data_IF_831943174682
#
_entry.id   IF_831943174682
#
_cell.length_a   1.000
_cell.length_b   1.000
_cell.length_c   1.000
_cell.angle_alpha   90.00
_cell.angle_beta   90.00
_cell.angle_gamma   90.00
#
_symmetry.space_group_name_H-M   'P 1'
#
loop_
_entity.id
_entity.type
_entity.pdbx_description
1 polymer ?
#
# COMPACT_ATOMS: atom_id res chain seq x y z
N UNK A 1 -21.74 -7.96 -4.25
CA UNK A 1 -21.27 -7.57 -2.78
C UNK A 1 -20.66 -6.15 -2.73
N UNK A 2 -21.00 -5.21 -2.57
CA UNK A 2 -19.95 -4.22 -1.80
C UNK A 2 -19.52 -4.52 -0.83
N UNK A 3 -18.87 -4.02 -0.76
CA UNK A 3 -17.72 -3.85 0.56
C UNK A 3 -17.84 -2.36 1.35
N UNK A 4 -18.45 -1.93 2.52
CA UNK A 4 -17.80 -0.45 3.16
C UNK A 4 -17.27 -0.32 3.98
N UNK A 5 -16.52 0.50 3.52
CA UNK A 5 -15.28 0.74 4.67
C UNK A 5 -15.45 1.99 4.92
N UNK A 6 -15.00 2.83 6.26
CA UNK A 6 -15.49 3.93 7.21
C UNK A 6 -14.42 5.00 6.50
N UNK A 7 -12.90 4.59 6.50
CA UNK A 7 -12.23 5.58 5.45
C UNK A 7 -11.74 4.82 4.29
N UNK A 8 -11.68 5.68 3.30
CA UNK A 8 -11.09 4.98 1.86
C UNK A 8 -10.25 5.92 1.46
N UNK A 9 -8.86 5.43 1.44
CA UNK A 9 -8.27 6.59 0.74
C UNK A 9 -7.98 5.87 -1.10
N UNK A 10 -8.00 6.76 -2.00
CA UNK A 10 -8.03 6.87 -3.42
C UNK A 10 -6.51 7.38 -4.15
N UNK A 11 -6.15 6.09 -4.79
CA UNK A 11 -4.88 6.40 -4.69
C UNK A 11 -3.53 5.38 -4.24
N UNK A 12 -2.78 4.58 -4.58
CA UNK A 12 -1.76 4.36 -3.54
C UNK A 12 -0.23 4.61 -3.84
N UNK A 13 -0.24 5.45 -3.84
CA UNK A 13 1.06 5.95 -3.76
C UNK A 13 1.65 6.56 -2.40
N UNK A 14 2.98 7.16 -2.21
CA UNK A 14 3.64 7.14 -0.89
C UNK A 14 2.98 8.09 -0.29
N UNK A 15 1.90 8.98 -0.43
CA UNK A 15 1.21 9.38 0.43
C UNK A 15 0.05 8.33 1.42
N UNK A 16 -0.29 7.64 0.35
CA UNK A 16 -1.55 6.80 0.96
C UNK A 16 -0.82 5.19 2.09
N UNK A 17 0.35 5.41 1.70
CA UNK A 17 1.43 4.28 2.58
C UNK A 17 1.62 5.05 3.97
N UNK A 18 1.85 6.72 4.01
CA UNK A 18 2.10 7.65 5.08
C UNK A 18 0.81 7.83 5.72
N UNK A 19 -0.11 8.30 5.01
CA UNK A 19 -1.92 8.08 5.84
C UNK A 19 -1.67 6.91 6.49
N UNK A 20 -2.23 5.70 5.51
CA UNK A 20 -2.18 4.23 6.60
C UNK A 20 -1.60 3.93 7.71
N UNK A 21 -0.58 4.37 7.65
CA UNK A 21 0.36 4.25 8.74
C UNK A 21 0.49 5.54 9.67
N UNK A 22 -0.53 6.50 9.47
CA UNK A 22 -0.82 7.27 10.74
C UNK A 22 -2.01 6.73 11.24
N UNK A 23 -2.98 6.40 10.48
CA UNK A 23 -4.33 5.78 10.77
C UNK A 23 -4.16 4.44 11.73
N UNK A 24 -3.14 3.87 11.44
CA UNK A 24 -2.68 2.84 12.50
C UNK A 24 -2.49 3.50 13.64
N UNK A 25 -1.17 3.93 13.76
CA UNK A 25 -1.05 4.33 14.80
C UNK A 25 -2.04 5.41 15.53
N UNK A 26 -2.93 6.00 14.70
CA UNK A 26 -4.07 6.18 15.66
C UNK A 26 -5.18 5.54 16.08
N UNK A 27 -4.76 4.17 16.48
CA UNK A 27 -5.60 3.41 16.15
C UNK A 27 -7.11 2.71 15.57
N UNK A 28 -6.87 3.21 14.19
CA UNK A 28 -7.90 3.02 13.80
C UNK A 28 -7.86 1.16 13.45
N UNK A 29 -9.42 0.62 13.47
CA UNK A 29 -8.74 -0.62 13.61
C UNK A 29 -9.19 -1.21 11.92
N UNK A 30 -8.76 -2.58 12.43
CA UNK A 30 -8.26 -3.74 10.79
C UNK A 30 -10.00 -3.70 10.12
N UNK A 31 -9.92 -3.04 8.86
CA UNK A 31 -10.74 -3.47 8.10
C UNK A 31 -11.90 -2.27 7.92
N UNK A 32 -11.56 -0.99 8.72
CA UNK A 32 -12.16 0.09 8.67
C UNK A 32 -11.86 1.09 7.54
N UNK A 33 -9.87 0.73 7.28
CA UNK A 33 -9.47 1.54 5.89
C UNK A 33 -9.11 0.90 4.81
N UNK A 34 -9.32 1.07 3.66
CA UNK A 34 -9.17 0.81 2.19
C UNK A 34 -8.34 1.87 1.61
N UNK A 35 -7.21 1.44 0.82
CA UNK A 35 -6.79 2.25 -0.31
C UNK A 35 -7.10 1.24 -1.39
N UNK A 36 -7.53 2.19 -2.52
CA UNK A 36 -8.11 1.86 -4.36
C UNK A 36 -7.09 2.29 -4.63
N UNK A 37 -6.40 1.41 -5.55
CA UNK A 37 -5.13 1.85 -6.47
C UNK A 37 -5.51 0.90 -7.82
N UNK A 38 -4.66 1.84 -8.67
CA UNK A 38 -4.56 1.02 -10.14
C UNK A 38 -3.29 0.31 -9.89
N UNK A 39 -2.35 0.50 -9.19
CA UNK A 39 -0.87 -0.17 -9.07
C UNK A 39 -1.66 -1.42 -8.06
N UNK A 40 -0.71 -2.83 -8.97
CA UNK A 40 -0.95 -3.93 -8.01
C UNK A 40 0.00 -4.35 -6.78
N UNK A 41 0.61 -3.60 -6.65
CA UNK A 41 1.99 -3.48 -5.71
C UNK A 41 1.48 -2.49 -4.58
N UNK A 42 2.06 -2.51 -3.28
CA UNK A 42 1.30 -1.73 -2.28
C UNK A 42 2.30 -0.30 -2.45
N UNK A 43 1.89 0.19 -1.55
CA UNK A 43 2.65 1.82 -1.61
C UNK A 43 3.93 2.27 -1.28
N UNK A 44 4.75 2.23 -2.33
CA UNK A 44 6.36 2.13 -1.96
C UNK A 44 6.66 3.84 -2.31
N UNK A 45 8.52 4.38 -2.00
CA UNK A 45 9.27 4.86 -2.47
C UNK A 45 9.04 5.72 -4.02
N UNK A 46 8.40 6.22 -4.06
CA UNK A 46 9.06 6.27 -5.75
C UNK A 46 10.12 6.95 -6.43
N UNK A 47 10.86 8.03 -5.77
CA UNK A 47 11.72 8.77 -5.62
C UNK A 47 13.28 7.35 -5.87
N UNK A 48 12.64 5.88 -5.59
CA UNK A 48 13.51 5.26 -5.50
C UNK A 48 14.02 4.64 -7.21
N UNK A 49 12.75 5.11 -8.08
CA UNK A 49 12.50 3.95 -8.75
C UNK A 49 13.71 4.99 -10.33
N UNK A 50 13.89 6.06 -10.16
CA UNK A 50 14.71 6.97 -10.60
C UNK A 50 16.19 7.16 -10.36
N UNK A 51 16.27 6.50 -9.36
CA UNK A 51 17.57 6.49 -8.65
C UNK A 51 18.16 4.76 -8.53
N UNK A 52 18.17 4.46 -7.22
CA UNK A 52 18.90 2.83 -6.50
C UNK A 52 18.02 1.99 -7.57
N UNK A 53 17.38 2.10 -8.05
CA UNK A 53 16.61 0.94 -8.81
C UNK A 53 17.10 0.75 -10.34
N UNK A 54 17.52 1.66 -10.68
CA UNK A 54 18.98 2.04 -12.11
C UNK A 54 19.82 1.54 -11.95
N UNK A 55 20.21 1.32 -10.71
CA UNK A 55 21.88 0.93 -10.51
C UNK A 55 21.81 -0.39 -10.78
N UNK A 56 22.77 -0.91 -11.48
CA UNK A 56 23.27 -2.33 -11.61
C UNK A 56 23.80 -2.98 -9.86
N UNK A 57 23.95 -2.51 -8.82
CA UNK A 57 24.69 -3.00 -7.73
C UNK A 57 23.22 -3.18 -6.92
N UNK A 58 22.17 -2.06 -7.25
CA UNK A 58 21.04 -2.15 -6.24
C UNK A 58 19.78 -3.43 -6.19
N UNK A 59 20.11 -4.17 -5.08
CA UNK A 59 19.43 -5.20 -4.85
C UNK A 59 18.47 -4.87 -4.11
N UNK A 60 17.98 -3.43 -4.57
CA UNK A 60 16.57 -2.95 -3.86
C UNK A 60 15.65 -3.67 -4.80
N UNK A 61 15.23 -5.02 -3.91
CA UNK A 61 13.71 -5.80 -4.13
C UNK A 61 13.13 -4.58 -3.56
N UNK A 62 11.67 -4.35 -4.40
CA UNK A 62 10.29 -3.43 -4.31
C UNK A 62 9.56 -3.71 -2.88
N UNK A 63 10.72 -4.00 -1.91
CA UNK A 63 10.12 -4.39 -0.53
C UNK A 63 10.25 -3.26 0.43
N UNK A 64 10.91 -1.74 -0.01
CA UNK A 64 11.12 -0.23 0.44
C UNK A 64 9.19 -0.16 0.36
N UNK A 65 8.63 -0.77 0.67
CA UNK A 65 7.26 -0.20 1.14
C UNK A 65 7.18 0.53 2.00
N UNK A 66 6.57 1.79 2.24
CA UNK A 66 6.22 2.48 3.44
C UNK A 66 6.37 2.01 4.67
N UNK A 67 5.84 0.86 4.52
CA UNK A 67 5.18 -0.07 5.86
C UNK A 67 6.40 -1.06 6.43
N UNK A 68 7.70 -0.87 5.58
CA UNK A 68 8.67 -1.84 6.01
C UNK A 68 8.65 -3.24 6.34
N UNK A 69 9.30 -3.92 7.51
CA UNK A 69 8.69 -5.07 8.04
C UNK A 69 7.44 -4.87 8.44
N UNK A 70 6.71 -3.68 8.77
CA UNK A 70 5.50 -3.77 9.52
C UNK A 70 4.23 -4.31 8.95
N UNK A 71 3.27 -5.32 9.20
CA UNK A 71 2.44 -6.02 9.18
C UNK A 71 1.37 -4.95 9.10
N UNK A 72 0.92 -4.24 8.05
CA UNK A 72 -0.18 -3.43 8.10
C UNK A 72 -1.40 -4.19 7.29
N UNK A 73 -2.58 -4.12 8.42
CA UNK A 73 -4.07 -4.82 7.41
C UNK A 73 -4.05 -3.62 7.05
N UNK A 74 -3.93 -3.16 5.55
CA UNK A 74 -4.90 -2.29 4.90
C UNK A 74 -5.77 -3.18 3.70
N UNK A 75 -6.98 -3.22 3.33
CA UNK A 75 -7.52 -3.57 2.70
C UNK A 75 -7.03 -2.89 0.98
N UNK A 76 -6.29 -3.69 -0.18
CA UNK A 76 -5.94 -3.20 -1.07
C UNK A 76 -6.76 -3.56 -1.94
N UNK A 77 -7.43 -2.20 -3.03
CA UNK A 77 -7.88 -2.95 -4.22
C UNK A 77 -7.81 -2.34 -5.25
N UNK A 78 -7.26 -3.34 -6.54
CA UNK A 78 -7.05 -2.71 -7.59
C UNK A 78 -8.22 -2.73 -8.55
N UNK A 79 -8.63 -1.88 -9.40
CA UNK A 79 -9.03 -1.55 -10.35
C UNK A 79 -9.55 -1.99 -11.32
N UNK A 80 -8.31 -2.92 -12.24
CA UNK A 80 -7.92 -2.84 -13.89
C UNK A 80 -8.34 -4.52 -13.46
N UNK A 81 -8.81 -5.35 -12.07
CA UNK A 81 -8.97 -6.82 -12.62
C UNK A 81 -10.11 -7.33 -11.18
N UNK A 82 -11.23 -7.98 -11.56
CA UNK A 82 -11.84 -8.86 -11.17
C UNK A 82 -11.74 -9.48 -9.41
N UNK A 83 -10.04 -9.21 -9.20
CA UNK A 83 -9.27 -9.91 -8.09
C UNK A 83 -8.91 -8.86 -6.99
N UNK A 84 -10.05 -9.15 -6.23
CA UNK A 84 -10.65 -8.96 -4.99
C UNK A 84 -9.43 -9.15 -4.50
N UNK A 85 -7.98 -9.46 -4.49
CA UNK A 85 -7.04 -9.47 -3.47
C UNK A 85 -6.73 -8.97 -2.14
N UNK A 86 -7.13 -9.35 -0.94
CA UNK A 86 -6.77 -8.98 0.35
C UNK A 86 -6.09 -9.48 0.90
N UNK A 87 -4.54 -9.22 0.95
CA UNK A 87 -3.31 -9.56 0.90
C UNK A 87 -2.94 -8.89 2.51
N UNK A 88 -2.36 -9.60 3.01
CA UNK A 88 -1.57 -9.25 4.14
C UNK A 88 -0.09 -9.40 3.41
N UNK A 89 0.21 -7.86 3.70
CA UNK A 89 2.25 -7.82 3.17
C UNK A 89 2.86 -8.27 3.89
N UNK A 90 3.69 -8.73 4.29
CA UNK A 90 4.76 -9.32 5.62
C UNK A 90 6.67 -8.40 5.08
#
# INVERSE_FOLDING_TARGET
MGRAFVYVIVGGGVAAGYAALEFTKRGVPPGELCIVSEELIPPYERPALSKGYLLPEANTTMTNSVFGNRRLMVHFQFLGHLERTTRMWN
#
